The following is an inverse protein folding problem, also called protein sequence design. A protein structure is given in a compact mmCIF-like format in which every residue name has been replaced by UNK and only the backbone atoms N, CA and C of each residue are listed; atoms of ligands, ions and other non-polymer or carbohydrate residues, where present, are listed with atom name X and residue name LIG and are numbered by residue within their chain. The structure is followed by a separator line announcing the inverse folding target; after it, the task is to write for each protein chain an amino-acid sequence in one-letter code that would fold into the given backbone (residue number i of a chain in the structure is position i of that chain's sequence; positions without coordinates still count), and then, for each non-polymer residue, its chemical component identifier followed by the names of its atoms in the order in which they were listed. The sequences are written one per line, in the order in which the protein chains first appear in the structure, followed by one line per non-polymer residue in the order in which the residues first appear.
data_IF_026204589213
#
_entry.id   IF_026204589213
#
_cell.length_a   1.000
_cell.length_b   1.000
_cell.length_c   1.000
_cell.angle_alpha   90.00
_cell.angle_beta   90.00
_cell.angle_gamma   90.00
#
_symmetry.space_group_name_H-M   'P 1'
#
loop_
_entity.id
_entity.type
_entity.pdbx_description
1 polymer ?
#
# COMPACT_ATOMS: atom_id res chain seq x y z
N UNK A 1 10.31 0.39 -6.80
CA UNK A 1 9.45 -0.83 -7.06
C UNK A 1 8.93 -1.33 -8.57
N UNK A 2 7.75 -0.18 -9.01
CA UNK A 2 6.72 -0.25 -10.07
C UNK A 2 8.15 -0.74 -11.07
N UNK A 3 9.26 -0.25 -11.80
CA UNK A 3 10.10 -0.21 -12.60
C UNK A 3 10.47 -1.88 -12.57
N UNK A 4 10.98 -1.83 -11.12
CA UNK A 4 11.63 -3.19 -11.13
C UNK A 4 10.55 -4.69 -11.77
N UNK A 5 9.41 -3.97 -11.52
CA UNK A 5 8.59 -5.53 -11.11
C UNK A 5 8.03 -4.97 -13.12
N UNK A 6 8.12 -4.41 -13.36
CA UNK A 6 7.64 -3.96 -14.86
C UNK A 6 8.25 -4.76 -15.62
N UNK A 7 9.30 -5.03 -15.58
CA UNK A 7 10.35 -5.37 -16.67
C UNK A 7 10.11 -6.86 -16.72
N UNK A 8 9.48 -7.84 -15.70
CA UNK A 8 9.06 -8.67 -16.45
C UNK A 8 7.70 -9.31 -16.99
N UNK A 9 6.75 -8.37 -16.85
CA UNK A 9 5.55 -8.17 -17.32
C UNK A 9 5.56 -8.19 -18.88
N UNK A 10 5.52 -8.84 -19.99
CA UNK A 10 5.08 -8.99 -21.19
C UNK A 10 4.27 -10.15 -21.92
N UNK A 11 4.13 -9.63 -23.12
CA UNK A 11 2.94 -10.03 -24.23
C UNK A 11 1.86 -9.78 -23.78
N UNK A 12 1.08 -10.26 -23.18
CA UNK A 12 -0.58 -10.31 -23.12
C UNK A 12 -0.82 -9.15 -21.31
N UNK A 13 0.36 -8.82 -20.93
CA UNK A 13 0.53 -7.85 -19.31
C UNK A 13 0.93 -6.67 -19.73
N UNK A 14 1.62 -6.26 -21.53
CA UNK A 14 2.04 -5.13 -21.87
C UNK A 14 1.25 -3.88 -21.52
N UNK A 15 -0.10 -4.28 -21.60
CA UNK A 15 -1.15 -3.18 -21.43
C UNK A 15 -1.19 -2.76 -19.75
N UNK A 16 -1.03 -3.43 -18.89
CA UNK A 16 -1.13 -3.46 -17.99
C UNK A 16 0.63 -3.12 -16.97
N UNK A 17 1.03 -3.41 -17.73
CA UNK A 17 2.65 -2.76 -17.51
C UNK A 17 2.75 -1.52 -17.77
N UNK A 18 2.10 -0.91 -19.37
CA UNK A 18 2.46 0.03 -19.71
C UNK A 18 1.24 1.43 -18.64
N UNK A 19 0.30 0.79 -17.98
CA UNK A 19 -0.81 1.61 -17.16
C UNK A 19 0.33 1.58 -16.27
N UNK A 20 0.83 0.58 -15.38
CA UNK A 20 1.15 0.74 -14.21
C UNK A 20 2.65 1.87 -14.30
N UNK A 21 3.47 1.99 -15.14
CA UNK A 21 4.35 2.69 -15.02
C UNK A 21 3.51 4.20 -15.14
N UNK A 22 3.16 4.45 -15.89
CA UNK A 22 2.33 5.95 -16.01
C UNK A 22 1.73 5.73 -15.01
N UNK A 23 0.62 5.61 -14.59
CA UNK A 23 0.26 5.86 -12.89
C UNK A 23 1.14 6.19 -12.05
N UNK A 24 2.30 5.19 -11.97
CA UNK A 24 3.17 4.88 -10.65
C UNK A 24 4.30 6.66 -10.99
N UNK A 25 4.37 7.18 -12.29
CA UNK A 25 5.55 7.80 -12.62
C UNK A 25 3.87 9.46 -12.34
N UNK A 26 3.15 9.35 -12.70
CA UNK A 26 2.07 10.54 -12.20
C UNK A 26 1.83 10.84 -10.73
N UNK A 27 2.19 9.79 -9.74
CA UNK A 27 1.94 9.97 -8.42
C UNK A 27 3.04 11.18 -8.08
N UNK A 28 4.51 10.71 -7.95
CA UNK A 28 5.59 12.23 -7.62
C UNK A 28 5.48 13.34 -8.38
N UNK A 29 4.92 13.58 -9.73
CA UNK A 29 5.42 14.41 -10.65
C UNK A 29 4.26 15.00 -10.32
N UNK A 30 2.56 14.74 -10.02
CA UNK A 30 1.78 15.96 -9.54
C UNK A 30 1.89 16.41 -8.14
N UNK A 31 2.94 15.28 -7.04
CA UNK A 31 3.39 15.82 -5.82
C UNK A 31 4.35 17.14 -6.14
N UNK A 32 4.96 16.69 -6.64
CA UNK A 32 6.43 17.95 -7.19
C UNK A 32 5.88 19.34 -7.62
N UNK A 33 4.67 19.25 -8.20
CA UNK A 33 3.66 20.41 -9.44
C UNK A 33 2.98 20.87 -8.03
N UNK A 34 2.13 19.88 -7.15
CA UNK A 34 1.56 20.52 -5.70
C UNK A 34 2.40 21.28 -5.14
N UNK A 35 3.71 20.51 -4.84
CA UNK A 35 4.68 21.29 -3.50
C UNK A 35 5.13 22.37 -4.00
N UNK A 36 5.34 23.13 -5.29
CA UNK A 36 6.02 23.84 -6.02
C UNK A 36 4.80 25.19 -6.18
N UNK A 37 3.15 24.75 -6.00
CA UNK A 37 2.53 25.67 -5.81
C UNK A 37 1.94 26.42 -3.92
N UNK A 38 1.73 28.06 -3.89
CA UNK A 38 0.89 28.19 -2.85
C UNK A 38 0.01 27.73 -2.79
N UNK A 39 -1.03 27.58 -1.57
CA UNK A 39 -1.61 26.98 -1.33
C UNK A 39 -3.01 27.71 -2.15
N UNK A 40 -3.64 26.76 -3.13
CA UNK A 40 -4.37 27.52 -3.85
C UNK A 40 -5.57 25.72 -4.75
N UNK A 41 -6.57 26.09 -4.82
CA UNK A 41 -7.40 25.30 -6.38
C UNK A 41 -6.50 24.57 -6.83
N UNK A 42 -5.35 24.94 -7.93
CA UNK A 42 -4.58 24.52 -8.18
C UNK A 42 -3.49 23.25 -7.97
N UNK A 43 -2.96 24.12 -6.04
CA UNK A 43 -2.20 23.01 -5.83
C UNK A 43 -2.70 21.69 -5.62
N UNK A 44 -4.14 21.98 -4.83
CA UNK A 44 -5.15 20.72 -4.77
C UNK A 44 -5.99 20.05 -5.77
N UNK A 45 -5.79 20.42 -6.60
CA UNK A 45 -5.62 19.66 -8.13
C UNK A 45 -4.71 18.66 -8.35
N UNK A 46 -3.52 19.20 -8.44
CA UNK A 46 -2.29 18.51 -8.59
C UNK A 46 -2.14 17.23 -7.47
N UNK A 47 -2.85 17.75 -6.47
CA UNK A 47 -2.31 16.81 -5.44
C UNK A 47 -3.54 15.57 -5.72
N UNK A 48 -5.08 15.79 -5.69
CA UNK A 48 -6.65 14.56 -6.46
C UNK A 48 -5.40 14.43 -7.49
N UNK A 49 -4.79 14.61 -8.18
CA UNK A 49 -4.10 13.67 -9.65
C UNK A 49 -3.40 12.90 -8.72
N UNK A 50 -2.47 13.07 -8.10
CA UNK A 50 -1.87 12.17 -7.59
C UNK A 50 -2.29 11.02 -6.47
N UNK A 51 -3.47 11.46 -5.62
CA UNK A 51 -4.20 10.26 -5.10
C UNK A 51 -4.94 9.32 -6.03
N UNK A 52 -5.59 10.06 -6.95
CA UNK A 52 -6.25 8.97 -8.32
C UNK A 52 -5.49 8.11 -9.18
N UNK A 53 -4.10 8.40 -8.76
CA UNK A 53 -2.95 7.60 -9.66
C UNK A 53 -2.39 6.65 -8.86
N UNK A 54 -2.14 7.29 -7.49
CA UNK A 54 -1.64 5.93 -6.66
C UNK A 54 -2.71 4.93 -6.33
N UNK A 55 -4.52 4.98 -6.33
CA UNK A 55 -5.54 4.10 -6.67
C UNK A 55 -5.14 3.86 -7.60
N UNK A 56 -5.13 4.31 -8.92
CA UNK A 56 -5.09 3.60 -10.40
C UNK A 56 -3.90 2.34 -10.56
N UNK A 57 -2.97 2.72 -9.84
CA UNK A 57 -1.60 1.71 -9.16
C UNK A 57 -2.29 0.55 -8.57
N UNK A 58 -2.97 1.05 -7.19
CA UNK A 58 -3.76 -0.36 -6.51
C UNK A 58 -4.65 -1.32 -7.22
N UNK A 59 -5.54 -1.10 -8.27
CA UNK A 59 -5.76 -1.62 -8.90
C UNK A 59 -5.35 -2.16 -10.05
N UNK A 60 -4.51 -1.96 -10.42
CA UNK A 60 -3.97 -2.59 -11.73
C UNK A 60 -2.72 -3.89 -10.97
N UNK A 61 -2.51 -3.38 -9.88
CA UNK A 61 -1.84 -4.30 -8.83
C UNK A 61 -2.94 -5.70 -8.73
N UNK A 62 -4.03 -5.55 -8.55
CA UNK A 62 -5.17 -6.77 -8.45
C UNK A 62 -5.22 -7.30 -9.22
N UNK A 63 -4.92 -6.55 -10.66
CA UNK A 63 -5.81 -7.55 -12.06
C UNK A 63 -4.36 -8.15 -12.10
N UNK A 64 -3.41 -7.78 -12.19
CA UNK A 64 -2.24 -8.17 -12.57
C UNK A 64 -1.83 -9.90 -11.46
N UNK A 65 -2.21 -9.49 -10.32
CA UNK A 65 -2.43 -10.39 -8.96
C UNK A 65 -3.63 -11.56 -9.65
N UNK A 66 -4.96 -11.37 -10.39
CA UNK A 66 -5.89 -11.94 -10.58
C UNK A 66 -5.43 -13.00 -11.46
N UNK A 67 -4.80 -12.29 -12.66
CA UNK A 67 -4.16 -12.89 -14.11
C UNK A 67 -3.00 -14.19 -13.72
N UNK A 68 -2.67 -13.92 -12.76
CA UNK A 68 -0.85 -14.64 -12.32
C UNK A 68 -0.02 -13.61 -12.87
N UNK A 69 0.20 -12.36 -13.14
CA UNK A 69 1.01 -11.96 -14.13
C UNK A 69 1.83 -11.51 -12.67
N UNK A 70 1.71 -11.31 -11.63
CA UNK A 70 2.48 -11.03 -10.42
C UNK A 70 2.17 -12.08 -9.19
N UNK A 71 3.03 -12.48 -8.53
CA UNK A 71 2.56 -12.90 -7.23
C UNK A 71 2.38 -11.98 -6.21
N UNK A 72 1.47 -12.94 -5.09
CA UNK A 72 0.75 -11.85 -3.84
C UNK A 72 1.54 -11.58 -3.13
N UNK A 73 3.00 -12.07 -3.01
CA UNK A 73 4.05 -10.93 -2.29
C UNK A 73 4.18 -9.53 -3.10
N UNK A 74 4.14 -10.08 -4.33
CA UNK A 74 4.87 -8.84 -5.05
C UNK A 74 3.46 -7.71 -5.34
N UNK A 75 2.55 -8.16 -5.37
CA UNK A 75 1.16 -7.18 -5.22
C UNK A 75 1.25 -6.66 -3.62
N UNK A 76 1.18 -7.24 -2.80
CA UNK A 76 1.12 -6.73 -0.97
C UNK A 76 2.23 -5.83 -0.82
N UNK A 77 3.52 -6.17 -1.16
CA UNK A 77 4.51 -5.10 -1.12
C UNK A 77 4.19 -3.55 -1.59
N UNK A 78 3.75 -3.50 -3.07
CA UNK A 78 3.50 -2.33 -3.83
C UNK A 78 2.43 -1.76 -2.95
N UNK A 79 0.86 -2.82 -2.67
CA UNK A 79 -0.07 -2.10 -1.66
C UNK A 79 0.30 -1.26 -0.52
N UNK A 80 1.21 -2.44 0.20
CA UNK A 80 1.88 -1.33 1.49
C UNK A 80 2.87 0.06 1.23
N UNK A 81 2.85 0.31 0.41
CA UNK A 81 3.40 1.55 -0.72
C UNK A 81 2.73 2.14 -1.12
N UNK A 82 1.47 2.03 -1.73
CA UNK A 82 0.56 2.91 -1.70
C UNK A 82 -0.48 3.39 -1.16
N UNK A 83 -0.60 2.42 0.03
CA UNK A 83 -1.36 2.62 1.27
C UNK A 83 -0.93 4.26 1.84
N UNK A 84 0.60 4.21 2.23
CA UNK A 84 1.40 4.99 2.60
C UNK A 84 0.67 6.45 2.07
N UNK A 85 1.56 6.25 0.80
CA UNK A 85 1.21 7.76 -0.19
C UNK A 85 0.01 7.64 -0.37
N UNK A 86 -1.22 6.95 -0.08
CA UNK A 86 -2.58 7.35 0.13
C UNK A 86 -2.69 8.21 1.06
N UNK A 87 -2.38 7.42 1.97
CA UNK A 87 -2.55 8.27 3.52
C UNK A 87 -1.79 9.80 4.11
N UNK A 88 -1.15 9.85 3.10
CA UNK A 88 -0.15 11.30 3.35
C UNK A 88 -1.36 12.45 2.12
N UNK A 89 -1.27 11.86 0.91
CA UNK A 89 -1.96 12.37 -0.20
C UNK A 89 -3.12 13.31 0.51
N UNK A 90 -4.23 11.93 1.21
CA UNK A 90 -5.64 11.87 1.96
C UNK A 90 -5.34 13.30 3.09
N UNK A 91 -4.31 13.25 3.69
CA UNK A 91 -4.10 14.18 4.82
C UNK A 91 -3.63 15.71 4.37
N UNK A 92 -3.25 15.69 2.67
CA UNK A 92 -2.67 16.77 2.32
C UNK A 92 -4.14 17.54 1.48
N UNK A 93 -4.84 16.94 1.38
CA UNK A 93 -5.66 17.18 -0.05
C UNK A 93 -6.82 17.62 1.04
N UNK A 94 -7.16 17.16 1.92
CA UNK A 94 -8.25 17.52 3.35
C UNK A 94 -8.37 18.78 4.07
N UNK A 95 -6.94 19.27 4.08
CA UNK A 95 -6.81 20.35 4.44
C UNK A 95 -7.36 20.32 6.54
N UNK A 96 -6.39 20.94 7.37
CA UNK A 96 -6.09 20.66 8.56
C UNK A 96 -7.41 20.74 9.23
N UNK A 97 -9.12 20.71 8.69
CA UNK A 97 -10.03 20.79 9.78
C UNK A 97 -11.09 19.36 9.86
N UNK A 98 -11.02 18.82 9.04
CA UNK A 98 -11.84 17.25 8.83
C UNK A 98 -11.17 16.08 8.63
N UNK A 99 -10.04 16.21 9.91
CA UNK A 99 -9.59 14.84 9.91
C UNK A 99 -9.88 14.33 11.33
N UNK A 100 -10.81 13.51 11.29
CA UNK A 100 -11.36 12.37 12.55
C UNK A 100 -11.60 11.30 13.01
N UNK A 101 -12.39 10.68 11.95
CA UNK A 101 -13.53 9.62 11.52
C UNK A 101 -13.34 8.58 10.62
N UNK A 102 -13.16 9.16 9.37
CA UNK A 102 -12.95 7.86 8.41
C UNK A 102 -11.86 7.32 7.92
N UNK A 103 -10.14 7.79 8.09
CA UNK A 103 -8.78 7.47 8.10
C UNK A 103 -8.79 5.68 8.78
N UNK A 104 -9.47 5.60 9.88
CA UNK A 104 -9.26 5.02 11.05
C UNK A 104 -10.24 3.34 10.32
N UNK A 105 -11.71 3.96 10.04
CA UNK A 105 -12.67 2.91 9.63
C UNK A 105 -12.04 2.01 8.28
N UNK A 106 -11.56 2.34 7.89
CA UNK A 106 -10.16 2.03 6.15
C UNK A 106 -9.58 0.85 6.90
N UNK A 107 -8.86 1.46 7.75
CA UNK A 107 -7.54 0.46 8.11
C UNK A 107 -8.13 -0.81 8.81
N UNK A 108 -8.86 -0.23 9.58
CA UNK A 108 -9.49 -1.65 10.25
C UNK A 108 -10.27 -2.55 9.19
N UNK A 109 -11.16 -2.13 8.25
CA UNK A 109 -11.82 -2.95 7.25
C UNK A 109 -10.66 -4.24 6.63
N UNK A 110 -9.85 -3.56 5.96
CA UNK A 110 -8.90 -3.95 5.13
C UNK A 110 -8.04 -5.26 5.97
N UNK A 111 -7.37 -5.25 7.30
CA UNK A 111 -6.98 -6.02 8.25
C UNK A 111 -7.89 -7.05 8.68
N UNK A 112 -9.14 -6.79 9.03
CA UNK A 112 -10.01 -7.77 8.90
C UNK A 112 -10.71 -8.74 7.72
N UNK A 113 -10.78 -8.36 6.45
CA UNK A 113 -10.79 -8.98 5.25
C UNK A 113 -9.29 -9.75 4.73
N UNK A 114 -8.73 -9.68 5.28
CA UNK A 114 -6.99 -10.61 4.98
C UNK A 114 -7.36 -11.54 6.19
N UNK A 115 -7.20 -10.92 7.25
CA UNK A 115 -7.53 -12.25 8.01
C UNK A 115 -8.32 -13.38 8.23
N UNK A 116 -9.52 -12.83 7.67
CA UNK A 116 -10.68 -13.90 7.18
C UNK A 116 -10.47 -14.48 6.45
N UNK A 117 -9.99 -13.96 5.21
CA UNK A 117 -9.33 -14.73 3.56
C UNK A 117 -8.17 -15.79 4.17
N UNK A 118 -6.55 -15.33 4.95
CA UNK A 118 -5.75 -16.42 5.01
C UNK A 118 -6.31 -17.57 6.65
N UNK A 119 -7.35 -17.29 7.16
CA UNK A 119 -8.37 -18.00 7.85
C UNK A 119 -9.19 -19.64 6.74
N UNK A 120 -9.41 -18.78 5.60
CA UNK A 120 -9.94 -19.70 4.84
C UNK A 120 -9.00 -20.72 3.84
N UNK A 121 -7.92 -20.33 3.95
CA UNK A 121 -6.90 -20.95 3.12
C UNK A 121 -6.22 -21.48 4.01
N UNK A 122 -6.32 -21.74 5.43
CA UNK A 122 -5.56 -22.79 6.30
C UNK A 122 -4.02 -22.31 6.51
N UNK A 123 -4.14 -21.21 6.42
CA UNK A 123 -2.62 -20.49 6.29
C UNK A 123 -2.48 -20.29 7.99
N UNK A 124 -2.92 -21.06 8.88
CA UNK A 124 -3.14 -20.55 10.41
C UNK A 124 -2.21 -21.72 10.92
N UNK A 125 -1.04 -21.74 10.62
CA UNK A 125 0.07 -22.86 11.55
C UNK A 125 1.57 -21.82 12.06
N UNK A 126 2.02 -20.50 10.85
CA UNK A 126 2.76 -19.83 11.51
C UNK A 126 3.38 -18.85 12.53
N UNK A 127 2.03 -18.31 13.07
CA UNK A 127 1.68 -17.01 13.65
C UNK A 127 1.98 -16.91 15.14
N UNK A 128 1.28 -18.70 15.66
CA UNK A 128 1.66 -18.85 17.26
C UNK A 128 2.75 -19.48 17.54
N UNK A 129 3.92 -20.13 16.50
CA UNK A 129 5.35 -20.38 17.31
C UNK A 129 5.74 -18.93 17.06
N UNK A 130 5.89 -17.88 16.73
CA UNK A 130 6.52 -17.05 17.02
C UNK A 130 6.32 -16.15 18.09
N UNK A 131 4.89 -16.43 18.76
CA UNK A 131 4.64 -15.43 19.98
C UNK A 131 5.35 -16.24 21.19
N UNK A 132 5.53 -17.57 21.29
CA UNK A 132 5.60 -18.66 21.51
C UNK A 132 7.62 -18.49 22.33
N UNK A 133 8.25 -18.45 20.96
CA UNK A 133 9.35 -17.87 20.80
C UNK A 133 10.07 -16.70 21.52
N UNK A 134 9.62 -15.50 21.00
CA UNK A 134 9.60 -14.34 21.74
C UNK A 134 8.94 -14.52 23.14
N UNK A 135 8.53 -15.30 23.92
CA UNK A 135 7.85 -14.80 25.38
C UNK A 135 9.07 -15.78 25.57
N UNK A 136 9.89 -17.14 25.16
CA UNK A 136 10.54 -17.86 25.94
C UNK A 136 12.17 -17.31 26.04
N UNK A 137 12.24 -16.31 25.24
CA UNK A 137 13.80 -15.42 24.74
C UNK A 137 13.78 -14.79 26.19
N UNK A 138 12.36 -13.79 26.54
CA UNK A 138 12.37 -12.40 27.23
C UNK A 138 12.47 -13.45 28.76
N UNK A 139 11.99 -14.34 29.03
CA UNK A 139 12.51 -15.12 30.25
C UNK A 139 13.55 -15.47 30.86
N UNK A 140 14.25 -15.68 30.14
CA UNK A 140 15.83 -16.30 30.12
C UNK A 140 16.66 -14.88 30.47
N UNK A 141 16.32 -13.88 29.86
CA UNK A 141 16.99 -12.34 29.74
C UNK A 141 17.02 -11.69 31.46
N UNK A 142 15.64 -12.01 31.98
CA UNK A 142 15.74 -11.40 33.43
C UNK A 142 16.37 -12.19 34.32
N UNK A 143 16.54 -13.48 34.14
CA UNK A 143 17.11 -14.73 34.71
C UNK A 143 18.77 -14.57 35.36
N UNK A 144 19.20 -13.98 34.61
CA UNK A 144 20.99 -13.48 34.31
C UNK A 144 20.83 -11.93 35.16
N UNK A 145 20.12 -10.76 35.60
CA UNK A 145 20.08 -9.92 36.25
C UNK A 145 19.72 -10.47 37.80
N UNK A 146 20.35 -11.24 38.48
CA UNK A 146 19.56 -11.15 40.07
C UNK A 146 21.34 -11.92 40.42
#
# INVERSE_FOLDING_TARGET
WAYGHCRSLEGPDRHARDQLLRASQSIPLNIAEGNGKLPSPDRQKSLRIALGSALECAAILDVLQVCGAMTGDGAMDGKRLLERIVSMLTRMTRGNGEMKEEAVEYEYAYECEYEQDARKRGEQADCTERRDRDSVDNRTSLARRR
#
